data_IF_303906378072
#
_entry.id   IF_303906378072
#
_cell.length_a   1.000
_cell.length_b   1.000
_cell.length_c   1.000
_cell.angle_alpha   90.00
_cell.angle_beta   90.00
_cell.angle_gamma   90.00
#
_symmetry.space_group_name_H-M   'P 1'
#
loop_
_entity.id
_entity.type
_entity.pdbx_description
1 polymer ?
#
# COMPACT_ATOMS: atom_id res chain seq x y z
N UNK A 1 -28.40 6.34 7.60
CA UNK A 1 -28.96 6.08 6.35
C UNK A 1 -27.90 5.01 5.62
N UNK A 2 -27.10 4.13 6.55
CA UNK A 2 -25.97 3.45 5.88
C UNK A 2 -26.27 2.09 5.73
N UNK A 3 -26.37 1.56 4.68
CA UNK A 3 -26.51 0.58 4.40
C UNK A 3 -26.37 -0.05 2.22
N UNK A 4 -26.16 0.86 1.50
CA UNK A 4 -25.89 0.58 0.29
C UNK A 4 -24.31 0.08 -1.04
N UNK A 5 -23.19 0.50 0.26
CA UNK A 5 -21.82 -0.35 -0.52
C UNK A 5 -21.09 -1.67 0.06
N UNK A 6 -22.03 -1.80 0.88
CA UNK A 6 -21.07 -2.96 1.68
C UNK A 6 -21.14 -4.58 0.58
N UNK A 7 -22.12 -4.89 -0.35
CA UNK A 7 -21.97 -5.88 -1.41
C UNK A 7 -21.37 -5.98 -2.41
N UNK A 8 -20.51 -4.84 -2.72
CA UNK A 8 -19.57 -4.65 -3.60
C UNK A 8 -18.18 -4.80 -3.30
N UNK A 9 -18.26 -4.22 -2.00
CA UNK A 9 -16.52 -4.32 -1.32
C UNK A 9 -16.43 -5.71 -1.08
N UNK A 10 -17.70 -6.53 -0.58
CA UNK A 10 -17.03 -8.21 -0.09
C UNK A 10 -16.42 -9.01 -1.69
N UNK A 11 -17.55 -8.37 -2.80
CA UNK A 11 -17.38 -9.05 -4.29
C UNK A 11 -15.82 -8.70 -4.39
N UNK A 12 -14.83 -7.58 -3.99
CA UNK A 12 -13.57 -7.19 -4.48
C UNK A 12 -13.08 -7.86 -3.41
N UNK A 13 -13.09 -8.33 -2.32
CA UNK A 13 -12.14 -8.96 -1.91
C UNK A 13 -11.87 -10.23 -2.15
N UNK A 14 -13.27 -11.07 -1.84
CA UNK A 14 -13.84 -12.12 -2.23
C UNK A 14 -13.04 -12.93 -4.05
N UNK A 15 -12.97 -11.66 -4.76
CA UNK A 15 -12.39 -11.92 -6.08
C UNK A 15 -10.82 -11.94 -6.14
N UNK A 16 -10.52 -10.99 -5.37
CA UNK A 16 -8.77 -11.06 -4.93
C UNK A 16 -8.13 -12.46 -4.42
N UNK A 17 -9.32 -12.96 -3.13
CA UNK A 17 -9.14 -14.16 -2.39
C UNK A 17 -9.42 -15.46 -3.21
N UNK A 18 -10.16 -15.40 -4.50
CA UNK A 18 -10.50 -16.15 -5.25
C UNK A 18 -9.29 -16.24 -6.64
N UNK A 19 -8.08 -15.83 -6.68
CA UNK A 19 -7.14 -15.59 -7.44
C UNK A 19 -6.34 -17.16 -7.28
N UNK A 20 -5.61 -17.61 -8.17
CA UNK A 20 -5.06 -18.55 -9.21
C UNK A 20 -3.67 -18.47 -9.13
N UNK A 21 -3.36 -17.71 -10.24
CA UNK A 21 -2.31 -17.61 -11.07
C UNK A 21 -0.98 -16.60 -10.37
N UNK A 22 -2.30 -14.91 -10.77
CA UNK A 22 -1.59 -13.78 -10.44
C UNK A 22 -2.03 -12.83 -9.95
N UNK A 23 -1.89 -11.75 -9.45
CA UNK A 23 -2.39 -10.33 -8.84
C UNK A 23 -1.21 -9.42 -8.80
N UNK A 24 -1.62 -8.31 -9.93
CA UNK A 24 -0.91 -7.22 -10.08
C UNK A 24 -1.58 -6.29 -9.35
N UNK A 25 -1.03 -5.34 -8.38
CA UNK A 25 -1.48 -4.25 -7.17
C UNK A 25 -1.23 -2.98 -8.16
N UNK A 26 -1.92 -1.64 -8.43
CA UNK A 26 -1.65 -0.22 -8.14
C UNK A 26 -2.05 0.15 -7.17
N UNK A 27 -0.98 0.62 -6.26
CA UNK A 27 -1.06 0.83 -5.06
C UNK A 27 -0.95 2.08 -4.88
N UNK A 28 -1.59 3.63 -4.74
CA UNK A 28 -1.73 4.74 -4.70
C UNK A 28 -1.88 5.48 -3.33
N UNK A 29 -3.45 5.23 -3.32
CA UNK A 29 -4.17 6.10 -1.68
C UNK A 29 -4.56 5.22 -1.15
N UNK A 30 -5.00 3.95 -1.79
CA UNK A 30 -6.07 2.68 -0.62
C UNK A 30 -6.04 2.16 -1.89
N UNK A 31 -5.47 0.12 -1.29
CA UNK A 31 -5.99 -0.85 -2.26
C UNK A 31 -7.29 -1.20 -1.78
N UNK A 32 -8.67 -1.41 -2.73
CA UNK A 32 -10.04 -1.21 -2.05
C UNK A 32 -9.76 -1.07 -0.38
N UNK A 33 -11.53 -0.62 -0.30
CA UNK A 33 -11.47 0.02 1.10
C UNK A 33 -11.27 -0.35 2.04
N UNK A 34 -10.12 -1.51 2.19
CA UNK A 34 -8.99 -2.38 3.43
C UNK A 34 -8.14 -1.06 3.76
N UNK A 35 -7.97 -1.04 5.16
CA UNK A 35 -6.79 -0.22 5.41
C UNK A 35 -5.55 -1.15 4.89
N UNK A 36 -4.45 0.36 4.48
CA UNK A 36 -3.10 -0.53 4.00
C UNK A 36 -2.62 -2.11 4.37
N UNK A 37 -3.33 -2.18 6.35
CA UNK A 37 -2.79 -3.49 6.55
C UNK A 37 -3.72 -4.64 6.27
N UNK A 38 -5.20 -4.49 5.64
CA UNK A 38 -5.77 -4.89 5.61
C UNK A 38 -5.46 -5.74 3.96
N UNK A 39 -5.03 -4.61 3.30
CA UNK A 39 -4.88 -5.28 2.46
C UNK A 39 -3.48 -6.12 1.82
N UNK A 40 -2.50 -5.69 3.46
CA UNK A 40 -1.31 -6.52 3.31
C UNK A 40 -1.58 -7.90 3.65
N UNK A 41 -2.59 -7.91 4.80
CA UNK A 41 -2.73 -9.19 5.17
C UNK A 41 -3.72 -9.94 3.70
N UNK A 42 -4.40 -9.84 2.65
CA UNK A 42 -4.95 -10.03 2.29
C UNK A 42 -4.01 -10.67 0.55
N UNK A 43 -3.11 -9.63 0.49
CA UNK A 43 -1.62 -10.11 -0.61
C UNK A 43 -1.23 -11.27 -0.16
N UNK A 44 -0.60 -11.18 1.07
CA UNK A 44 -0.12 -12.14 1.56
C UNK A 44 -0.59 -13.81 1.91
N UNK A 45 -2.16 -13.42 2.25
CA UNK A 45 -2.60 -14.69 2.37
C UNK A 45 -3.09 -15.51 0.78
N UNK A 46 -2.90 -14.82 -0.21
CA UNK A 46 -3.30 -15.11 -1.54
C UNK A 46 -1.50 -15.53 -2.23
N UNK A 47 -0.51 -15.21 -1.78
CA UNK A 47 0.67 -15.60 -1.97
C UNK A 47 1.08 -16.87 -0.72
N UNK A 48 0.99 -17.06 0.28
CA UNK A 48 1.00 -18.07 0.87
C UNK A 48 0.57 -19.28 0.30
N UNK A 49 -0.85 -19.25 -0.33
CA UNK A 49 -0.95 -20.22 -2.03
C UNK A 49 -0.26 -20.48 -2.90
N UNK A 50 0.97 -19.64 -3.22
CA UNK A 50 1.42 -19.75 -4.69
C UNK A 50 1.52 -19.07 -5.72
N UNK A 51 0.19 -18.10 -5.46
CA UNK A 51 -0.32 -17.13 -6.04
C UNK A 51 0.96 -16.10 -6.28
N UNK A 52 1.18 -15.60 -7.33
CA UNK A 52 2.15 -14.53 -7.82
C UNK A 52 1.66 -13.47 -7.75
N UNK A 53 2.44 -12.73 -6.79
CA UNK A 53 1.61 -11.12 -6.07
C UNK A 53 2.82 -10.19 -6.78
N UNK A 54 2.24 -9.09 -7.37
CA UNK A 54 3.05 -8.16 -8.03
C UNK A 54 2.62 -6.58 -7.42
N UNK A 55 3.24 -5.44 -6.56
CA UNK A 55 2.73 -4.76 -6.15
C UNK A 55 3.64 -3.09 -6.67
N UNK A 56 2.60 -2.34 -7.35
CA UNK A 56 3.86 -0.97 -8.07
C UNK A 56 2.97 0.18 -7.07
N UNK A 57 3.79 0.54 -6.27
CA UNK A 57 3.23 1.34 -5.08
C UNK A 57 3.92 2.67 -5.36
N UNK A 58 3.13 3.46 -4.95
CA UNK A 58 3.55 5.09 -4.63
C UNK A 58 4.19 5.13 -3.76
N UNK A 59 5.39 6.29 -3.45
CA UNK A 59 6.38 6.12 -2.29
C UNK A 59 5.71 6.49 -0.81
N UNK A 60 4.49 7.25 -1.14
CA UNK A 60 3.95 7.67 0.27
C UNK A 60 3.17 6.28 1.12
N UNK A 61 3.20 5.04 0.01
CA UNK A 61 2.59 3.88 0.98
C UNK A 61 3.95 2.56 1.12
N UNK A 62 5.25 3.12 0.67
CA UNK A 62 5.70 2.59 0.86
C UNK A 62 6.55 1.53 1.70
N UNK A 63 6.21 1.98 2.75
CA UNK A 63 6.06 1.17 4.11
C UNK A 63 5.03 0.11 4.64
N UNK A 64 3.91 0.01 3.71
CA UNK A 64 3.13 -0.64 4.16
C UNK A 64 3.23 -1.85 3.10
N UNK A 65 3.65 -1.40 2.03
CA UNK A 65 4.59 -2.38 0.58
C UNK A 65 5.43 -3.04 1.41
N UNK A 66 6.44 -2.46 2.35
CA UNK A 66 7.59 -3.59 2.76
C UNK A 66 7.46 -4.28 3.69
N UNK A 67 6.03 -4.44 4.29
CA UNK A 67 5.30 -5.09 5.10
C UNK A 67 4.98 -6.26 4.40
N UNK A 68 4.48 -6.20 2.85
CA UNK A 68 4.24 -7.35 2.44
C UNK A 68 6.00 -8.07 1.88
N UNK A 69 6.65 -7.67 1.50
CA UNK A 69 8.54 -8.23 1.52
C UNK A 69 8.87 -8.67 2.62
N UNK A 70 8.24 -8.35 3.75
CA UNK A 70 8.95 -9.03 4.95
C UNK A 70 7.61 -10.64 5.28
N UNK A 71 6.30 -10.01 4.87
CA UNK A 71 5.58 -11.25 4.62
C UNK A 71 5.65 -12.70 4.15
N UNK A 72 7.19 -12.51 3.19
CA UNK A 72 7.25 -13.71 2.20
C UNK A 72 8.44 -13.57 2.35
N UNK A 73 9.08 -14.24 3.46
CA UNK A 73 10.54 -14.68 3.47
C UNK A 73 10.86 -15.57 2.82
N UNK A 74 11.53 -15.58 1.75
CA UNK A 74 12.17 -16.82 0.69
C UNK A 74 11.11 -17.11 -0.36
N UNK A 75 10.21 -17.50 -0.66
CA UNK A 75 8.78 -17.70 -1.54
C UNK A 75 9.28 -17.39 -2.84
N UNK A 76 9.73 -15.93 -2.38
CA UNK A 76 9.11 -14.66 -3.74
C UNK A 76 8.01 -14.85 -4.33
N UNK A 77 6.94 -14.99 -4.03
CA UNK A 77 5.46 -14.85 -4.63
C UNK A 77 5.20 -13.61 -4.70
N UNK A 78 5.96 -12.92 -3.88
CA UNK A 78 5.87 -11.39 -3.77
C UNK A 78 6.44 -10.39 -3.84
N UNK A 79 6.38 -9.80 -5.29
CA UNK A 79 7.70 -8.48 -6.04
C UNK A 79 6.65 -7.12 -5.74
N UNK A 80 7.55 -6.26 -5.17
CA UNK A 80 6.92 -4.73 -4.45
C UNK A 80 8.26 -3.54 -5.61
N UNK A 81 7.97 -3.20 -6.03
CA UNK A 81 8.20 -1.84 -7.18
C UNK A 81 7.53 -0.27 -6.21
N UNK A 82 8.50 0.18 -6.36
CA UNK A 82 7.97 1.67 -6.31
C UNK A 82 8.01 2.63 -7.43
N UNK A 83 6.65 3.08 -7.52
CA UNK A 83 6.23 4.42 -8.88
C UNK A 83 6.89 5.88 -8.40
N UNK A 84 7.66 6.15 -9.34
CA UNK A 84 7.89 8.13 -9.07
C UNK A 84 6.75 9.05 -9.07
N UNK A 85 5.75 8.67 -9.67
CA UNK A 85 4.40 9.05 -9.69
C UNK A 85 2.95 8.17 -9.45
N UNK A 86 2.54 8.33 -8.65
CA UNK A 86 1.50 8.01 -8.12
C UNK A 86 -0.02 7.43 -9.41
N UNK A 87 0.41 6.27 -9.53
CA UNK A 87 -0.87 5.61 -10.95
C UNK A 87 -2.09 5.37 -10.37
N UNK A 88 -3.82 5.59 -11.05
CA UNK A 88 -5.07 5.09 -10.85
C UNK A 88 -4.88 4.06 -9.68
N UNK A 89 -5.39 3.82 -8.39
CA UNK A 89 -5.79 2.47 -8.15
C UNK A 89 -6.06 1.62 -8.59
N UNK A 90 -5.69 0.07 -8.62
CA UNK A 90 -6.41 -0.68 -9.38
C UNK A 90 -5.76 -2.14 -8.74
N UNK A 91 -6.61 -3.55 -9.12
CA UNK A 91 -6.38 -4.70 -9.11
C UNK A 91 -6.65 -5.59 -10.13
N UNK A 92 -5.58 -6.03 -10.90
CA UNK A 92 -5.78 -7.09 -11.74
C UNK A 92 -5.81 -8.68 -11.22
N UNK A 93 -6.48 -9.55 -11.70
CA UNK A 93 -6.55 -11.32 -10.96
C UNK A 93 -6.23 -11.66 -11.82
N UNK A 94 -5.87 -12.83 -11.99
CA UNK A 94 -5.64 -13.69 -12.99
C UNK A 94 -5.80 -13.36 -14.59
N UNK A 95 -5.49 -12.07 -14.94
CA UNK A 95 -5.46 -11.56 -16.12
C UNK A 95 -6.63 -11.32 -16.67
N UNK A 96 -7.87 -11.01 -15.57
CA UNK A 96 -9.13 -11.57 -16.42
C UNK A 96 -10.02 -10.75 -15.60
N UNK A 97 -9.89 -10.01 -14.91
CA UNK A 97 -10.72 -9.07 -13.64
C UNK A 97 -9.60 -7.91 -13.25
N UNK A 98 -10.74 -6.98 -13.55
CA UNK A 98 -9.90 -5.45 -12.77
C UNK A 98 -10.72 -5.31 -12.15
N UNK A 99 -9.99 -4.70 -10.85
CA UNK A 99 -10.84 -4.35 -9.54
C UNK A 99 -10.30 -2.89 -9.76
N UNK A 100 -11.37 -2.02 -9.40
CA UNK A 100 -11.00 -0.58 -9.30
C UNK A 100 -11.64 0.05 -7.86
N UNK A 101 -10.90 0.39 -7.07
CA UNK A 101 -11.34 0.68 -5.41
C UNK A 101 -11.93 2.08 -5.46
N UNK A 102 -13.19 2.54 -4.57
CA UNK A 102 -13.16 3.65 -4.52
C UNK A 102 -12.20 4.36 -4.37
N UNK A 103 -12.64 5.88 -5.47
CA UNK A 103 -11.28 6.81 -5.01
C UNK A 103 -11.72 7.38 -3.78
N UNK A 104 -11.17 8.21 -3.05
CA UNK A 104 -11.22 9.13 -2.36
C UNK A 104 -12.46 10.30 -2.49
N UNK A 105 -12.52 10.46 -3.84
CA UNK A 105 -13.24 11.74 -4.35
C UNK A 105 -14.75 11.22 -4.53
N UNK A 106 -14.88 10.11 -4.11
CA UNK A 106 -16.51 9.51 -4.73
C UNK A 106 -16.55 7.89 -3.94
N UNK A 107 -18.18 8.19 -3.21
CA UNK A 107 -18.59 7.39 -2.36
C UNK A 107 -19.23 6.09 -3.27
N UNK A 108 -18.42 6.10 -4.45
CA UNK A 108 -19.13 4.83 -5.33
C UNK A 108 -18.44 3.38 -5.04
N UNK A 109 -18.80 2.31 -4.86
CA UNK A 109 -18.47 0.96 -3.99
C UNK A 109 -17.23 0.82 -4.91
N UNK A 110 -16.55 -0.15 -4.73
CA UNK A 110 -15.57 -0.89 -5.75
C UNK A 110 -15.91 -1.20 -7.02
N UNK A 111 -15.36 -0.95 -8.44
CA UNK A 111 -15.91 -1.91 -9.59
C UNK A 111 -14.81 -3.17 -10.05
N UNK A 112 -15.89 -3.76 -9.73
CA UNK A 112 -15.18 -5.10 -10.23
C UNK A 112 -16.01 -5.38 -11.81
N UNK A 113 -14.67 -5.53 -12.72
CA UNK A 113 -15.01 -5.99 -14.03
C UNK A 113 -14.27 -6.69 -14.95
N UNK A 114 -14.84 -7.61 -15.86
CA UNK A 114 -14.35 -8.76 -16.51
C UNK A 114 -14.13 -8.74 -18.09
N UNK A 115 -14.66 -6.90 -18.44
CA UNK A 115 -14.66 -6.93 -19.96
C UNK A 115 -12.88 -6.98 -20.29
N UNK A 116 -12.93 -7.45 -21.31
CA UNK A 116 -11.56 -7.90 -21.82
C UNK A 116 -10.51 -6.53 -22.23
N UNK A 117 -11.00 -5.78 -22.85
CA UNK A 117 -10.62 -4.19 -23.30
C UNK A 117 -10.29 -3.54 -22.10
N UNK A 118 -10.64 -3.20 -20.47
CA UNK A 118 -10.78 -2.93 -19.26
C UNK A 118 -9.83 -3.42 -18.78
N UNK A 119 -9.71 -4.70 -18.89
CA UNK A 119 -8.71 -6.03 -18.01
C UNK A 119 -7.44 -5.28 -18.78
N UNK A 120 -7.45 -5.54 -20.02
CA UNK A 120 -6.24 -5.26 -21.00
C UNK A 120 -5.96 -3.80 -20.91
N UNK A 121 -6.04 -2.98 -20.68
CA UNK A 121 -6.00 -1.51 -20.55
C UNK A 121 -5.26 -1.32 -18.82
N UNK A 122 -5.81 -2.43 -17.89
CA UNK A 122 -5.64 -2.05 -16.73
C UNK A 122 -4.37 -2.76 -16.76
N UNK A 123 -3.70 -3.78 -17.33
CA UNK A 123 -2.47 -4.60 -17.48
C UNK A 123 -1.35 -3.76 -17.87
N UNK A 124 -1.91 -3.22 -19.18
CA UNK A 124 -0.89 -2.60 -19.85
C UNK A 124 -0.11 -1.39 -18.99
N UNK A 125 -1.41 -0.66 -18.28
CA UNK A 125 -1.27 0.65 -17.17
C UNK A 125 0.30 0.02 -16.18
N UNK A 126 -0.57 -1.16 -15.58
CA UNK A 126 0.42 -1.55 -14.65
C UNK A 126 1.41 -1.76 -15.31
N UNK A 127 1.82 -3.12 -16.40
CA UNK A 127 3.51 -3.14 -17.53
C UNK A 127 4.62 -2.31 -17.76
N UNK A 128 3.27 -0.99 -17.71
CA UNK A 128 4.68 0.10 -18.20
C UNK A 128 4.89 0.96 -16.86
N UNK A 129 4.21 0.84 -16.09
CA UNK A 129 4.59 1.24 -14.57
C UNK A 129 5.51 0.47 -13.84
N UNK A 130 5.66 -0.75 -14.26
CA UNK A 130 6.47 -1.56 -13.51
C UNK A 130 7.57 -1.97 -14.37
N UNK A 131 7.66 -1.26 -15.12
CA UNK A 131 9.13 -1.24 -16.29
C UNK A 131 9.55 0.22 -15.90
N UNK A 132 9.03 1.09 -15.80
CA UNK A 132 9.32 2.30 -15.21
C UNK A 132 10.25 2.52 -14.14
N UNK A 133 9.48 1.92 -13.43
CA UNK A 133 10.33 1.61 -12.11
C UNK A 133 11.37 0.82 -11.38
N UNK A 134 11.11 -0.25 -12.88
CA UNK A 134 12.18 -1.31 -12.37
C UNK A 134 13.58 -0.38 -13.35
N UNK A 135 13.31 0.38 -13.94
CA UNK A 135 14.45 1.15 -14.77
C UNK A 135 15.35 2.28 -13.88
N UNK A 136 13.79 2.85 -13.06
CA UNK A 136 14.07 3.49 -12.15
C UNK A 136 15.24 3.04 -10.76
N UNK A 137 14.75 1.30 -10.39
CA UNK A 137 15.54 1.11 -9.34
C UNK A 137 17.11 1.04 -9.79
N UNK A 138 16.78 0.60 -11.47
CA UNK A 138 18.82 0.21 -11.66
C UNK A 138 19.46 1.68 -11.96
N UNK A 139 18.41 2.45 -12.12
CA UNK A 139 19.74 4.09 -12.40
C UNK A 139 19.94 4.91 -11.01
N UNK A 140 18.88 4.81 -9.82
CA UNK A 140 19.43 5.31 -8.55
C UNK A 140 18.62 3.90 -7.58
N UNK A 141 19.07 3.04 -6.56
CA UNK A 141 18.86 3.02 -6.08
C UNK A 141 17.58 3.64 -5.55
N UNK A 142 16.16 2.98 -5.59
CA UNK A 142 15.14 4.10 -4.69
C UNK A 142 15.15 3.02 -3.34
N UNK A 143 16.02 3.83 -2.40
CA UNK A 143 16.58 2.87 -1.47
C UNK A 143 14.79 2.99 -0.35
N UNK A 144 14.18 2.02 -0.57
CA UNK A 144 12.89 1.68 0.23
C UNK A 144 13.09 1.80 1.97
N UNK A 145 14.04 1.14 2.17
CA UNK A 145 14.66 1.48 3.82
C UNK A 145 14.83 2.62 4.01
N UNK A 146 15.37 3.76 3.51
CA UNK A 146 15.65 5.24 3.68
C UNK A 146 14.04 5.41 4.40
N UNK A 147 12.66 5.35 3.95
CA UNK A 147 11.48 5.67 3.60
C UNK A 147 10.94 4.64 5.02
N UNK A 148 11.56 3.52 5.36
CA UNK A 148 11.36 2.80 6.51
C UNK A 148 12.36 3.00 7.46
N UNK A 149 13.40 3.19 7.61
CA UNK A 149 14.48 3.79 8.23
C UNK A 149 13.67 5.75 9.19
N UNK A 150 13.27 6.48 8.47
CA UNK A 150 12.82 7.65 8.52
C UNK A 150 11.05 7.76 9.16
N UNK A 151 10.76 6.67 8.89
CA UNK A 151 9.28 6.28 9.65
C UNK A 151 9.89 5.74 11.20
N UNK A 152 10.87 4.59 10.86
CA UNK A 152 11.27 4.18 12.27
C UNK A 152 11.42 5.10 13.23
N UNK A 153 12.24 5.62 12.88
CA UNK A 153 12.74 7.54 13.73
C UNK A 153 11.47 8.29 14.15
N UNK A 154 10.67 8.39 12.95
CA UNK A 154 9.24 9.03 13.25
C UNK A 154 8.50 8.23 14.24
N UNK A 155 8.07 7.30 13.77
CA UNK A 155 8.04 6.24 14.95
C UNK A 155 8.51 5.96 16.28
N UNK A 156 9.94 6.53 16.66
CA UNK A 156 10.47 6.14 17.67
C UNK A 156 10.19 7.65 17.85
N UNK A 157 10.17 8.90 17.47
CA UNK A 157 10.03 9.81 17.83
C UNK A 157 8.58 10.38 18.53
N UNK A 158 7.17 9.66 17.96
CA UNK A 158 6.42 9.72 18.57
C UNK A 158 6.55 9.01 19.76
N UNK A 159 6.94 7.79 19.69
CA UNK A 159 6.73 7.08 21.18
C UNK A 159 7.63 7.79 22.20
N UNK A 160 8.74 8.75 21.44
CA UNK A 160 9.25 9.57 22.83
C UNK A 160 8.35 11.27 23.16
N UNK A 161 7.11 11.06 22.66
CA UNK A 161 6.26 12.25 22.61
C UNK A 161 7.14 13.38 22.13
N UNK A 162 7.99 13.68 21.26
CA UNK A 162 8.34 14.93 20.59
C UNK A 162 7.72 15.82 19.77
N UNK A 163 7.50 17.17 19.66
CA UNK A 163 6.43 17.85 19.14
C UNK A 163 7.11 17.81 17.33
N UNK A 164 6.30 17.90 16.44
CA UNK A 164 6.58 17.91 14.98
C UNK A 164 7.74 19.13 14.28
N UNK A 165 7.78 19.76 15.11
CA UNK A 165 9.09 20.71 14.86
C UNK A 165 10.41 20.33 15.34
N UNK A 166 9.85 19.75 16.64
CA UNK A 166 11.44 19.02 17.00
C UNK A 166 12.11 18.26 16.45
N UNK A 167 10.93 16.65 16.32
CA UNK A 167 10.84 15.78 15.15
C UNK A 167 11.30 16.14 14.27
N UNK A 168 10.90 16.80 13.34
CA UNK A 168 11.64 17.42 11.87
C UNK A 168 12.82 17.74 11.33
N UNK A 169 13.05 18.44 12.88
CA UNK A 169 14.56 19.22 12.88
C UNK A 169 15.38 18.12 13.08
N UNK A 170 15.43 17.21 14.14
CA UNK A 170 16.24 15.55 14.22
C UNK A 170 16.46 15.28 12.93
N UNK A 171 15.75 15.07 12.17
CA UNK A 171 15.52 14.09 10.99
C UNK A 171 15.87 14.79 9.40
N UNK A 172 15.93 16.45 9.68
CA UNK A 172 16.59 16.78 8.61
C UNK A 172 15.10 17.37 7.26
N UNK A 173 14.13 17.25 8.12
CA UNK A 173 13.12 17.17 6.73
C UNK A 173 12.40 18.74 7.16
N UNK A 174 11.30 19.07 6.41
CA UNK A 174 10.72 20.49 6.84
C UNK A 174 9.03 19.91 7.71
N UNK A 175 8.68 20.47 8.35
CA UNK A 175 7.71 20.23 9.31
C UNK A 175 6.46 19.71 8.38
N UNK A 176 6.11 20.49 7.26
CA UNK A 176 5.09 19.77 6.34
C UNK A 176 5.40 18.49 5.85
N UNK A 177 6.88 18.27 5.35
CA UNK A 177 7.12 16.61 4.95
C UNK A 177 6.89 16.04 6.55
N UNK A 178 7.21 16.49 8.06
CA UNK A 178 7.23 15.51 8.73
C UNK A 178 5.66 14.58 9.18
N UNK A 179 4.98 15.90 8.72
CA UNK A 179 3.29 16.50 9.36
C UNK A 179 3.13 15.33 7.96
N UNK A 180 2.99 15.03 7.01
CA UNK A 180 2.75 14.13 6.17
C UNK A 180 3.23 12.35 6.54
N UNK A 181 4.36 11.98 6.68
CA UNK A 181 5.00 10.83 7.00
C UNK A 181 4.10 10.69 8.36
N UNK A 182 4.08 11.52 9.29
CA UNK A 182 2.97 11.38 10.58
C UNK A 182 1.60 10.25 10.44
N UNK A 183 1.10 11.27 9.85
CA UNK A 183 -0.40 11.58 8.83
C UNK A 183 -0.67 9.75 8.51
N UNK A 184 0.04 9.59 7.60
CA UNK A 184 0.33 8.14 6.87
C UNK A 184 0.60 7.38 8.01
N UNK A 185 1.36 7.18 9.03
CA UNK A 185 1.50 6.34 9.69
C UNK A 185 -0.02 6.04 10.85
N UNK A 186 0.25 7.25 11.18
CA UNK A 186 -1.62 6.97 11.49
C UNK A 186 -2.44 6.16 11.34
N UNK A 187 -2.43 6.63 9.98
CA UNK A 187 -3.96 6.01 8.62
C UNK A 187 -3.46 4.48 8.69
N UNK A 188 -2.27 4.07 8.46
CA UNK A 188 -1.81 2.78 9.17
C UNK A 188 -2.14 1.90 10.00
N UNK A 189 -1.64 2.63 11.08
CA UNK A 189 -1.39 2.06 12.40
C UNK A 189 -3.73 1.98 13.00
N UNK A 190 -4.01 2.69 12.26
CA UNK A 190 -5.04 2.93 12.51
C UNK A 190 -5.56 3.58 14.06
N UNK A 191 -4.08 5.01 14.10
CA UNK A 191 -4.36 5.74 15.29
C UNK A 191 -5.02 6.67 15.09
N UNK A 192 -6.03 7.20 15.83
CA UNK A 192 -6.72 8.55 16.39
C UNK A 192 -5.88 9.64 16.88
N UNK A 193 -4.67 9.30 17.12
CA UNK A 193 -4.02 10.60 17.76
C UNK A 193 -2.60 9.86 17.62
N UNK A 194 -1.51 11.16 17.74
CA UNK A 194 -0.57 10.83 17.65
C UNK A 194 0.75 9.97 18.93
N UNK A 195 -0.44 10.14 19.92
CA UNK A 195 -0.02 9.43 21.15
C UNK A 195 -0.44 7.55 21.31
N UNK A 196 -1.62 7.78 20.55
CA UNK A 196 -1.74 6.27 20.06
C UNK A 196 -1.02 5.70 19.10
N UNK A 197 -0.52 6.22 17.90
CA UNK A 197 0.32 5.79 17.18
C UNK A 197 1.88 5.33 18.16
N UNK A 198 2.48 6.16 18.55
CA UNK A 198 3.60 5.53 19.50
C UNK A 198 3.45 4.55 20.15
N UNK A 199 2.11 4.66 21.06
CA UNK A 199 1.81 3.11 21.79
C UNK A 199 1.12 2.24 20.94
N UNK A 200 0.60 2.09 19.91
CA UNK A 200 0.58 1.10 19.26
C UNK A 200 1.68 0.55 18.42
N UNK A 201 3.06 1.51 18.14
CA UNK A 201 4.24 1.07 17.61
C UNK A 201 5.05 0.16 18.43
N UNK A 202 5.05 0.37 19.89
CA UNK A 202 6.01 -0.11 21.07
C UNK A 202 5.18 -1.69 20.95
N UNK A 203 3.29 -1.62 21.16
CA UNK A 203 3.01 -2.81 21.55
C UNK A 203 2.86 -4.08 20.20
N UNK A 204 3.11 -3.41 19.08
CA UNK A 204 3.79 -4.08 17.60
C UNK A 204 5.46 -4.49 17.96
N UNK A 205 5.77 -4.02 18.45
CA UNK A 205 7.28 -4.31 18.53
C UNK A 205 8.28 -3.44 17.04
N UNK A 206 7.76 -2.81 16.97
CA UNK A 206 8.06 -1.39 15.85
C UNK A 206 9.22 -0.53 16.31
N UNK A 207 8.97 0.05 17.47
CA UNK A 207 10.07 0.39 18.34
C UNK A 207 10.16 -0.43 19.53
#
# INVERSE_FOLDING_TARGET
MLARGLPALRRAEDVVRAARVHVAVLWRDGVLPLTPRATVALLAEVADRGVSVQVLCARDNAYAAAELAVADPGKRAIEVQYAARGLPDAIVVDHRIAVFPPTLADDAPAAVLRHSGVVSAARELFTTGWRAAALAHHRTPLDPLAGAELHQEILALLGQGHTDDTAARKLGVSVRTYRRHVATIMRTLGADSRFQAGALARERGLV
#
